data_IF_483889717793
#
_entry.id   IF_483889717793
#
_cell.length_a   1.000
_cell.length_b   1.000
_cell.length_c   1.000
_cell.angle_alpha   90.00
_cell.angle_beta   90.00
_cell.angle_gamma   90.00
#
_symmetry.space_group_name_H-M   'P 1'
#
loop_
_entity.id
_entity.type
_entity.pdbx_description
1 polymer ?
#
# COMPACT_ATOMS: atom_id res chain seq x y z
N UNK A 1 32.09 -96.50 16.55
CA UNK A 1 33.02 -96.31 16.30
C UNK A 1 32.52 -94.29 15.32
N UNK A 2 31.87 -93.60 16.27
CA UNK A 2 32.86 -92.64 16.94
C UNK A 2 33.41 -91.63 15.85
N UNK A 3 32.54 -90.93 15.40
CA UNK A 3 32.73 -89.15 14.84
C UNK A 3 31.26 -88.49 14.79
N UNK A 4 30.62 -88.79 15.71
CA UNK A 4 29.17 -88.14 15.74
C UNK A 4 28.48 -87.78 16.96
N UNK A 5 29.71 -86.59 17.42
CA UNK A 5 29.42 -86.13 18.55
C UNK A 5 30.37 -84.41 18.95
N UNK A 6 30.31 -84.04 18.00
CA UNK A 6 30.83 -82.61 18.45
C UNK A 6 30.93 -81.62 18.03
N UNK A 7 29.82 -80.87 17.46
CA UNK A 7 29.25 -80.29 17.17
C UNK A 7 27.53 -79.59 17.64
N UNK A 8 27.16 -80.71 19.04
CA UNK A 8 25.98 -79.90 19.91
C UNK A 8 26.68 -79.55 21.14
N UNK A 9 27.33 -78.26 20.87
CA UNK A 9 27.49 -77.50 21.82
C UNK A 9 27.80 -76.09 21.62
N UNK A 10 26.88 -75.01 21.34
CA UNK A 10 26.71 -74.23 20.90
C UNK A 10 25.29 -73.67 20.59
N UNK A 11 24.11 -73.18 21.70
CA UNK A 11 23.21 -72.62 21.57
C UNK A 11 22.94 -71.10 20.71
N UNK A 12 23.83 -70.84 20.37
CA UNK A 12 24.17 -69.54 19.68
C UNK A 12 23.50 -69.41 18.09
N UNK A 13 23.77 -70.42 17.78
CA UNK A 13 23.68 -70.95 15.92
C UNK A 13 22.01 -70.88 15.78
N UNK A 14 21.15 -71.61 16.45
CA UNK A 14 20.40 -72.02 16.00
C UNK A 14 19.10 -70.53 16.25
N UNK A 15 19.44 -69.42 16.59
CA UNK A 15 18.96 -68.26 16.78
C UNK A 15 18.80 -67.37 15.81
N UNK A 16 20.07 -67.21 14.89
CA UNK A 16 20.05 -66.49 13.54
C UNK A 16 19.67 -66.93 12.74
N UNK A 17 18.92 -67.98 12.26
CA UNK A 17 18.08 -68.52 11.36
C UNK A 17 16.99 -68.17 11.23
N UNK A 18 16.21 -67.99 12.21
CA UNK A 18 14.95 -67.37 12.44
C UNK A 18 14.52 -65.90 12.40
N UNK A 19 15.73 -65.29 12.59
CA UNK A 19 15.02 -63.77 12.56
C UNK A 19 15.20 -63.38 11.18
N UNK A 20 15.76 -64.07 10.22
CA UNK A 20 15.99 -64.06 8.76
C UNK A 20 15.11 -63.80 7.37
N UNK A 21 13.99 -64.36 8.55
CA UNK A 21 12.66 -64.59 7.49
C UNK A 21 10.93 -63.82 7.95
N UNK A 22 11.85 -62.40 8.99
CA UNK A 22 10.62 -61.62 8.90
C UNK A 22 10.65 -60.49 8.56
N UNK A 23 11.83 -60.26 7.62
CA UNK A 23 12.68 -59.01 7.32
C UNK A 23 12.25 -58.80 5.64
N UNK A 24 11.17 -59.74 5.23
CA UNK A 24 11.07 -59.54 3.82
C UNK A 24 9.64 -58.52 3.26
N UNK A 25 8.99 -58.08 3.78
CA UNK A 25 8.27 -57.18 4.35
C UNK A 25 8.72 -55.96 3.89
N UNK A 26 9.49 -54.82 3.13
CA UNK A 26 9.34 -54.08 2.79
C UNK A 26 8.45 -53.20 1.80
N UNK A 27 6.91 -52.36 1.98
CA UNK A 27 6.15 -51.89 1.45
C UNK A 27 7.20 -50.64 0.41
N UNK A 28 7.55 -51.01 -0.78
CA UNK A 28 7.58 -50.38 -1.47
C UNK A 28 6.95 -48.98 -1.33
N UNK A 29 7.12 -48.13 -0.68
CA UNK A 29 6.54 -46.88 -1.08
C UNK A 29 6.66 -46.16 -2.52
N UNK A 30 6.14 -46.63 -3.47
CA UNK A 30 6.26 -45.91 -4.94
C UNK A 30 6.10 -44.25 -4.70
N UNK A 31 7.04 -43.49 -4.33
CA UNK A 31 7.02 -42.16 -4.71
C UNK A 31 7.08 -41.41 -6.01
N UNK A 32 5.99 -40.75 -5.97
CA UNK A 32 5.72 -40.64 -7.74
C UNK A 32 7.21 -39.49 -7.63
N UNK A 33 7.77 -40.15 -9.23
CA UNK A 33 8.93 -39.34 -9.44
C UNK A 33 8.20 -37.47 -9.36
N UNK A 34 9.32 -36.67 -9.18
CA UNK A 34 9.18 -35.85 -9.12
C UNK A 34 9.06 -35.31 -10.88
N UNK A 35 7.61 -34.75 -11.27
CA UNK A 35 7.41 -34.59 -12.87
C UNK A 35 9.08 -33.40 -13.25
N UNK A 36 8.90 -33.70 -14.46
CA UNK A 36 10.06 -32.74 -15.32
C UNK A 36 9.49 -31.66 -15.19
N UNK A 37 10.52 -30.56 -14.45
CA UNK A 37 9.64 -29.09 -14.50
C UNK A 37 9.11 -28.64 -15.83
N UNK A 38 8.22 -28.13 -16.33
CA UNK A 38 7.94 -27.59 -17.68
C UNK A 38 9.20 -27.07 -18.14
N UNK A 39 10.03 -27.63 -19.50
CA UNK A 39 10.77 -26.92 -19.89
C UNK A 39 10.02 -25.50 -20.54
N UNK A 40 10.49 -24.25 -19.57
CA UNK A 40 9.93 -22.94 -20.19
C UNK A 40 10.55 -22.78 -21.55
N UNK A 41 9.63 -22.43 -22.51
CA UNK A 41 10.26 -22.49 -23.95
C UNK A 41 10.99 -21.22 -23.74
N UNK A 42 11.96 -21.14 -24.33
CA UNK A 42 13.10 -19.28 -24.09
C UNK A 42 11.83 -18.56 -24.99
N UNK A 43 11.55 -17.54 -24.00
CA UNK A 43 10.20 -16.86 -24.34
C UNK A 43 11.07 -15.35 -25.17
N UNK A 44 11.06 -15.59 -26.47
CA UNK A 44 11.50 -14.82 -27.35
C UNK A 44 11.03 -13.10 -27.37
N UNK A 45 11.15 -12.14 -26.64
CA UNK A 45 10.91 -10.66 -26.76
C UNK A 45 11.33 -10.30 -27.65
N UNK A 46 10.40 -9.13 -28.13
CA UNK A 46 10.93 -7.81 -29.26
C UNK A 46 11.60 -6.98 -28.75
N UNK A 47 12.32 -6.16 -29.51
CA UNK A 47 13.02 -5.08 -28.85
C UNK A 47 11.95 -3.76 -28.14
N UNK A 48 10.82 -3.86 -29.06
CA UNK A 48 9.87 -2.79 -28.55
C UNK A 48 9.55 -1.96 -27.55
N UNK A 49 10.12 -0.81 -26.94
CA UNK A 49 9.99 -0.30 -26.15
C UNK A 49 8.89 0.27 -25.50
N UNK A 50 7.80 -0.55 -24.34
CA UNK A 50 6.35 -0.20 -23.89
C UNK A 50 6.33 -0.67 -22.25
N UNK A 51 7.27 0.76 -21.74
CA UNK A 51 7.64 0.05 -20.42
C UNK A 51 6.60 -0.13 -19.22
N UNK A 52 6.56 -1.25 -18.71
CA UNK A 52 5.52 -1.65 -17.67
C UNK A 52 6.63 -1.63 -16.36
N UNK A 53 5.28 -1.49 -14.98
CA UNK A 53 5.50 -1.94 -14.11
C UNK A 53 5.25 -3.37 -13.59
N UNK A 54 6.01 -4.20 -13.10
CA UNK A 54 6.08 -5.55 -12.94
C UNK A 54 6.03 -5.73 -11.68
N UNK A 55 5.42 -6.45 -10.54
CA UNK A 55 5.70 -7.28 -9.58
C UNK A 55 5.87 -8.79 -9.11
N UNK A 56 7.17 -9.15 -8.34
CA UNK A 56 7.15 -10.14 -7.93
C UNK A 56 7.57 -10.08 -6.69
N UNK A 57 6.83 -11.01 -5.55
CA UNK A 57 7.41 -11.68 -4.54
C UNK A 57 7.28 -10.03 -3.56
N UNK A 58 6.15 -9.12 -3.70
CA UNK A 58 6.78 -7.85 -3.14
C UNK A 58 7.98 -6.66 -3.42
N UNK A 59 8.17 -7.30 -4.51
CA UNK A 59 9.50 -6.19 -5.22
C UNK A 59 8.58 -5.45 -6.72
N UNK A 60 8.80 -4.55 -6.83
CA UNK A 60 8.56 -3.84 -8.17
C UNK A 60 9.84 -3.50 -8.76
N UNK A 61 9.71 -4.02 -10.39
CA UNK A 61 10.89 -3.30 -10.97
C UNK A 61 9.98 -2.58 -12.28
N UNK A 62 10.82 -1.82 -12.88
CA UNK A 62 10.22 -1.89 -14.12
C UNK A 62 11.08 -2.36 -15.67
N UNK A 63 10.18 -3.15 -16.53
CA UNK A 63 10.88 -3.36 -17.40
C UNK A 63 10.37 -2.61 -18.72
N UNK A 64 11.28 -3.32 -20.19
CA UNK A 64 10.64 -2.26 -21.31
C UNK A 64 9.83 -2.65 -22.13
N UNK A 65 9.51 -4.03 -21.92
CA UNK A 65 7.72 -4.17 -22.41
C UNK A 65 7.26 -5.36 -21.30
N UNK A 66 5.79 -5.79 -21.82
CA UNK A 66 5.52 -6.68 -21.10
C UNK A 66 5.80 -7.95 -21.05
N UNK A 67 6.31 -8.00 -22.21
CA UNK A 67 7.13 -9.51 -22.59
C UNK A 67 8.19 -9.87 -21.44
N UNK A 68 9.19 -8.84 -21.80
CA UNK A 68 10.32 -8.83 -20.09
C UNK A 68 9.75 -8.95 -19.23
N UNK A 69 9.06 -8.31 -18.46
CA UNK A 69 8.23 -8.79 -17.59
C UNK A 69 7.74 -10.19 -17.58
N UNK A 70 6.62 -10.66 -18.16
CA UNK A 70 6.52 -11.91 -18.11
C UNK A 70 7.84 -13.34 -18.08
N UNK A 71 8.40 -13.39 -18.79
CA UNK A 71 9.51 -14.25 -18.54
C UNK A 71 10.06 -13.94 -17.91
N UNK A 72 10.62 -13.15 -17.13
CA UNK A 72 11.16 -12.85 -15.85
C UNK A 72 10.65 -13.38 -14.64
N UNK A 73 9.30 -13.69 -14.74
CA UNK A 73 8.02 -14.22 -14.29
C UNK A 73 7.57 -13.05 -12.95
N UNK A 74 7.35 -11.21 -13.40
CA UNK A 74 6.78 -10.25 -13.03
C UNK A 74 5.29 -10.37 -13.44
N UNK A 75 4.26 -10.18 -12.51
CA UNK A 75 2.99 -10.00 -12.78
C UNK A 75 2.95 -8.04 -13.28
N UNK A 76 2.56 -7.83 -14.42
CA UNK A 76 1.99 -6.65 -14.91
C UNK A 76 1.41 -5.88 -13.76
N UNK A 77 1.41 -4.80 -13.39
CA UNK A 77 0.27 -3.75 -12.40
C UNK A 77 -0.16 -3.03 -13.57
N UNK A 78 0.71 -2.26 -13.95
CA UNK A 78 0.43 -1.41 -15.19
C UNK A 78 1.36 -1.17 -16.07
N UNK A 79 0.61 0.10 -16.94
CA UNK A 79 1.38 0.07 -18.30
C UNK A 79 2.63 1.55 -17.53
N UNK A 80 3.93 1.83 -18.23
CA UNK A 80 4.26 3.09 -17.83
C UNK A 80 5.44 2.35 -16.59
N UNK A 81 6.52 3.27 -15.89
CA UNK A 81 7.49 2.71 -14.96
C UNK A 81 7.12 2.39 -13.76
N UNK A 82 7.65 2.15 -13.01
CA UNK A 82 7.37 1.69 -11.85
C UNK A 82 7.83 3.02 -10.97
N UNK A 83 6.59 3.73 -10.22
CA UNK A 83 7.23 5.07 -9.61
C UNK A 83 7.03 4.51 -7.94
N UNK A 84 7.85 5.14 -6.86
CA UNK A 84 7.65 5.13 -5.76
C UNK A 84 6.55 5.76 -5.15
N UNK A 85 5.78 6.45 -5.84
CA UNK A 85 4.43 6.94 -5.53
C UNK A 85 2.97 6.76 -6.44
N UNK A 86 3.56 5.75 -7.24
CA UNK A 86 2.60 5.13 -7.51
C UNK A 86 1.53 3.78 -6.70
N UNK A 87 0.81 4.40 -6.06
CA UNK A 87 -0.68 3.39 -5.50
C UNK A 87 -0.98 3.18 -6.08
N UNK A 88 -1.15 1.32 -6.95
CA UNK A 88 -2.53 1.02 -7.53
C UNK A 88 -4.34 1.31 -6.84
N UNK A 89 -5.22 2.26 -8.12
CA UNK A 89 -6.10 2.14 -7.85
C UNK A 89 -6.64 1.34 -6.95
N UNK A 90 -6.52 1.10 -5.43
CA UNK A 90 -7.63 0.09 -4.96
C UNK A 90 -9.10 0.24 -5.52
N UNK A 91 -9.63 -0.63 -6.46
CA UNK A 91 -10.92 -1.10 -6.31
C UNK A 91 -11.33 -0.78 -5.53
N UNK A 92 -11.81 0.07 -4.60
CA UNK A 92 -12.76 -0.14 -3.08
C UNK A 92 -13.66 0.62 -3.41
N UNK A 93 -14.69 -0.08 -3.45
CA UNK A 93 -15.92 0.15 -3.21
C UNK A 93 -16.17 1.30 -2.39
N UNK A 94 -16.60 2.59 -2.48
CA UNK A 94 -16.04 3.82 -1.86
C UNK A 94 -18.23 3.66 -1.30
N UNK A 95 -18.46 4.11 -0.40
CA UNK A 95 -19.75 4.16 0.00
C UNK A 95 -20.03 5.88 -1.08
N UNK A 96 -21.80 5.87 -1.04
CA UNK A 96 -21.57 7.58 -1.69
C UNK A 96 -22.29 8.73 -0.88
N UNK A 97 -21.30 8.33 0.43
CA UNK A 97 -21.66 9.05 1.73
C UNK A 97 -21.17 10.62 1.37
N UNK A 98 -21.82 11.28 1.39
CA UNK A 98 -21.49 12.61 1.02
C UNK A 98 -20.38 13.34 2.57
N UNK A 99 -19.49 13.24 2.79
CA UNK A 99 -18.50 13.89 4.03
C UNK A 99 -17.35 14.49 3.48
N UNK A 100 -17.42 15.87 3.07
CA UNK A 100 -16.48 15.76 1.83
C UNK A 100 -15.24 16.46 3.16
N UNK A 101 -13.93 16.06 2.33
CA UNK A 101 -12.33 16.54 2.96
C UNK A 101 -11.55 17.01 1.93
N UNK A 102 -10.86 17.80 2.35
CA UNK A 102 -9.83 18.36 1.62
C UNK A 102 -8.12 17.01 1.33
N UNK A 103 -8.30 16.86 0.31
CA UNK A 103 -6.96 15.69 0.01
C UNK A 103 -5.76 16.60 -0.75
N UNK A 104 -4.58 16.10 -0.82
CA UNK A 104 -3.59 16.87 -0.93
C UNK A 104 -2.19 15.67 -1.59
N UNK A 105 -1.99 15.81 -2.91
CA UNK A 105 -1.13 15.25 -3.57
C UNK A 105 0.14 16.00 -4.11
N UNK A 106 1.04 16.00 -3.88
CA UNK A 106 2.43 17.15 -4.04
C UNK A 106 1.64 18.54 -3.56
N UNK A 107 1.80 19.09 -4.59
CA UNK A 107 1.88 20.57 -4.60
C UNK A 107 0.18 20.81 -5.28
N UNK A 108 -0.35 19.50 -4.95
CA UNK A 108 -2.22 19.55 -5.72
C UNK A 108 -2.91 19.35 -4.61
N UNK A 109 -3.65 20.36 -4.20
CA UNK A 109 -4.86 20.40 -3.20
C UNK A 109 -6.31 20.31 -3.61
N UNK A 110 -7.26 19.59 -3.67
CA UNK A 110 -8.34 19.27 -4.11
C UNK A 110 -9.07 18.44 -3.18
N UNK A 111 -10.74 19.03 -3.40
CA UNK A 111 -11.83 18.90 -2.46
C UNK A 111 -12.65 17.30 -2.85
N UNK A 112 -12.79 16.31 -1.64
CA UNK A 112 -13.59 14.95 -2.04
C UNK A 112 -14.57 14.74 -1.87
N UNK A 113 -16.12 14.05 -2.21
CA UNK A 113 -16.83 14.04 -1.18
C UNK A 113 -16.95 12.74 -0.35
N UNK A 114 -15.83 12.20 -0.37
CA UNK A 114 -15.26 11.81 1.21
C UNK A 114 -13.87 11.20 0.88
N UNK A 115 -13.53 10.70 2.09
CA UNK A 115 -12.23 10.12 2.59
C UNK A 115 -11.74 9.02 1.45
N UNK A 116 -13.11 7.96 1.35
CA UNK A 116 -12.58 7.02 0.49
C UNK A 116 -11.79 7.03 -0.69
N UNK A 117 -13.05 8.25 -1.26
CA UNK A 117 -12.78 8.60 -2.67
C UNK A 117 -11.65 9.54 -2.47
N UNK A 118 -11.00 10.28 -1.83
CA UNK A 118 -9.74 11.14 -1.64
C UNK A 118 -8.56 9.89 -1.78
N UNK A 119 -9.19 8.63 -1.13
CA UNK A 119 -7.94 7.84 -1.32
C UNK A 119 -7.45 6.79 -2.04
N UNK A 120 -8.75 6.73 -2.79
CA UNK A 120 -8.65 5.81 -3.90
C UNK A 120 -7.78 6.57 -5.04
N UNK A 121 -8.29 8.24 -5.04
CA UNK A 121 -7.56 8.88 -6.34
C UNK A 121 -6.15 9.16 -5.80
N UNK A 122 -5.43 9.12 -4.62
CA UNK A 122 -4.60 8.90 -4.15
C UNK A 122 -4.02 10.02 -3.77
N UNK A 123 -5.19 10.81 -3.04
CA UNK A 123 -4.65 11.95 -2.42
C UNK A 123 -4.66 11.78 -0.84
N UNK A 124 -3.57 11.98 -0.19
CA UNK A 124 -3.64 12.21 1.75
C UNK A 124 -4.72 13.25 1.96
N UNK A 125 -5.72 12.70 2.94
CA UNK A 125 -6.59 14.00 3.46
C UNK A 125 -5.76 14.32 4.38
N UNK A 126 -5.83 15.63 4.55
CA UNK A 126 -5.33 16.74 5.39
C UNK A 126 -6.15 17.60 5.94
N UNK A 127 -7.55 17.91 5.97
CA UNK A 127 -8.37 18.30 6.67
C UNK A 127 -10.03 17.89 6.59
N UNK A 128 -10.81 18.18 7.08
CA UNK A 128 -12.04 17.58 7.25
C UNK A 128 -13.11 18.68 6.19
N UNK A 129 -13.73 18.81 6.00
CA UNK A 129 -14.69 19.56 4.56
C UNK A 129 -13.67 20.12 3.56
N UNK A 130 -14.25 20.96 2.91
CA UNK A 130 -13.68 21.71 1.59
C UNK A 130 -12.22 21.69 1.77
N UNK A 131 -11.48 21.74 0.56
CA UNK A 131 -10.20 23.06 0.58
C UNK A 131 -10.47 23.91 0.95
N UNK A 132 -9.65 24.85 1.79
CA UNK A 132 -9.97 26.33 2.02
C UNK A 132 -9.12 26.64 1.45
N UNK A 133 -9.16 27.65 0.41
CA UNK A 133 -8.77 29.02 -0.55
C UNK A 133 -7.88 29.99 1.05
N UNK A 134 -6.48 30.34 0.41
CA UNK A 134 -6.07 31.01 1.98
C UNK A 134 -7.35 32.38 1.86
N UNK A 135 -8.02 32.68 0.93
CA UNK A 135 -9.07 34.15 1.09
C UNK A 135 -10.62 33.66 1.68
N UNK A 136 -11.03 32.18 2.18
CA UNK A 136 -11.97 31.69 2.00
C UNK A 136 -12.95 32.64 3.54
N UNK A 137 -14.07 33.22 3.29
CA UNK A 137 -14.21 33.89 4.71
C UNK A 137 -14.62 32.66 5.96
N UNK A 138 -13.88 33.04 7.47
CA UNK A 138 -14.07 32.17 8.47
C UNK A 138 -15.14 31.38 8.30
N UNK A 139 -15.70 30.23 8.69
CA UNK A 139 -16.95 29.74 9.28
C UNK A 139 -17.21 30.47 9.67
N UNK A 140 -18.58 31.34 9.46
CA UNK A 140 -19.36 31.73 10.32
C UNK A 140 -20.15 32.90 9.97
N UNK A 141 -21.34 32.91 9.67
CA UNK A 141 -22.21 34.49 9.85
C UNK A 141 -22.67 34.39 11.14
N UNK A 142 -20.97 35.70 11.21
CA UNK A 142 -20.94 35.98 12.92
C UNK A 142 -21.90 37.25 13.43
N UNK A 143 -22.68 36.56 14.29
CA UNK A 143 -23.65 38.17 14.51
C UNK A 143 -22.80 38.72 15.40
N UNK A 144 -22.20 40.00 14.78
CA UNK A 144 -21.55 41.07 15.68
C UNK A 144 -22.26 42.15 16.60
N UNK A 145 -22.07 42.19 17.44
CA UNK A 145 -22.26 43.48 18.57
C UNK A 145 -22.04 45.01 18.17
N UNK A 146 -22.80 46.15 17.93
CA UNK A 146 -22.55 47.38 17.68
C UNK A 146 -21.63 48.07 18.71
N UNK A 147 -20.85 47.02 19.42
CA UNK A 147 -19.89 47.88 20.38
C UNK A 147 -18.62 48.21 19.20
N UNK A 148 -18.49 49.92 19.96
CA UNK A 148 -17.11 49.97 19.49
C UNK A 148 -16.01 50.03 19.75
N UNK A 149 -15.33 48.84 19.31
CA UNK A 149 -13.75 48.71 20.68
C UNK A 149 -12.86 48.93 19.07
N UNK A 150 -12.08 49.82 18.34
CA UNK A 150 -11.51 49.44 17.51
C UNK A 150 -10.24 48.77 17.35
N UNK A 151 -9.76 47.55 16.16
CA UNK A 151 -8.80 47.40 15.84
C UNK A 151 -8.13 47.31 14.80
N UNK A 152 -6.63 46.91 14.89
CA UNK A 152 -6.25 46.87 13.45
C UNK A 152 -6.28 45.82 12.86
N UNK A 153 -6.83 45.51 11.50
CA UNK A 153 -6.45 44.46 11.07
C UNK A 153 -5.57 43.74 9.86
N UNK A 154 -4.85 43.07 9.93
CA UNK A 154 -4.19 42.91 8.78
C UNK A 154 -4.62 41.61 7.86
N UNK A 155 -4.81 41.54 6.50
CA UNK A 155 -5.21 40.67 5.34
C UNK A 155 -4.13 40.81 3.99
N UNK A 156 -3.08 40.05 3.78
CA UNK A 156 -2.59 39.78 2.60
C UNK A 156 -1.93 41.57 2.62
N UNK A 157 -1.14 41.40 3.65
CA UNK A 157 -0.06 42.95 3.63
C UNK A 157 -1.16 43.70 4.06
N UNK A 158 -2.50 43.96 3.58
CA UNK A 158 -3.18 45.33 3.99
C UNK A 158 -3.68 45.10 5.38
N UNK A 159 -3.41 46.68 5.69
CA UNK A 159 -3.78 47.10 6.95
C UNK A 159 -5.32 47.66 7.09
N UNK A 160 -6.56 47.03 7.99
CA UNK A 160 -8.01 47.71 7.50
C UNK A 160 -8.14 48.15 9.28
N UNK A 161 -8.16 49.14 9.74
CA UNK A 161 -9.37 49.56 11.09
C UNK A 161 -10.24 48.25 10.93
N UNK A 162 -10.65 48.22 12.02
CA UNK A 162 -12.54 47.70 12.14
C UNK A 162 -13.47 48.02 13.57
N UNK A 163 -14.48 48.25 13.51
CA UNK A 163 -14.98 49.12 14.55
C UNK A 163 -14.69 48.04 15.75
N UNK A 164 -14.70 46.70 15.67
CA UNK A 164 -14.52 45.79 16.55
C UNK A 164 -13.71 44.42 16.35
N UNK A 165 -13.55 43.86 17.05
CA UNK A 165 -12.57 42.69 16.83
C UNK A 165 -13.64 41.36 16.43
N UNK A 166 -14.46 41.25 16.58
CA UNK A 166 -15.79 40.22 15.87
C UNK A 166 -15.87 40.63 14.35
N UNK A 167 -15.82 42.15 14.17
CA UNK A 167 -15.99 42.36 12.70
C UNK A 167 -14.81 42.10 11.91
N UNK A 168 -13.59 42.49 12.26
CA UNK A 168 -12.52 41.79 11.96
C UNK A 168 -12.18 40.62 11.73
N UNK A 169 -12.45 39.62 13.12
CA UNK A 169 -12.53 38.16 12.45
C UNK A 169 -13.78 37.95 11.51
N UNK A 170 -14.69 38.40 11.15
CA UNK A 170 -16.12 38.01 10.15
C UNK A 170 -15.56 38.51 8.47
N UNK A 171 -14.47 39.72 8.99
CA UNK A 171 -13.41 39.62 7.33
C UNK A 171 -12.45 38.85 6.70
N UNK A 172 -12.14 38.07 8.04
CA UNK A 172 -11.01 37.46 7.73
C UNK A 172 -9.85 37.88 7.83
N UNK A 173 -9.80 39.10 8.77
CA UNK A 173 -8.52 39.82 8.86
C UNK A 173 -7.70 39.50 10.44
N UNK A 174 -6.60 39.67 10.77
CA UNK A 174 -5.82 39.22 11.77
C UNK A 174 -5.46 40.76 12.55
N UNK A 175 -5.75 40.49 14.00
CA UNK A 175 -5.73 41.75 14.32
C UNK A 175 -4.34 41.65 14.81
N UNK A 176 -3.84 42.80 14.54
CA UNK A 176 -1.94 42.83 14.60
C UNK A 176 -1.94 43.93 16.06
N UNK A 177 -2.95 44.81 16.23
CA UNK A 177 -3.31 45.89 17.29
C UNK A 177 -4.42 46.20 17.68
N UNK A 178 -4.67 46.17 19.29
CA UNK A 178 -5.68 47.31 19.45
C UNK A 178 -5.52 48.88 19.25
N UNK A 179 -6.84 48.98 18.94
CA UNK A 179 -6.71 50.74 18.13
C UNK A 179 -6.77 50.70 16.95
N UNK A 180 -7.03 51.91 16.57
CA UNK A 180 -7.19 52.08 14.51
C UNK A 180 -5.64 51.87 14.03
N UNK A 181 -5.48 51.50 12.69
CA UNK A 181 -4.18 51.02 11.81
C UNK A 181 -3.89 53.09 11.74
N UNK A 182 -2.59 53.46 12.06
CA UNK A 182 -2.15 54.27 12.35
C UNK A 182 -1.11 54.41 13.25
#
# INVERSE_FOLDING_TARGET
MSLLRLLLSRPSTSILTVLGVLSACTVVVDEPRPAPAPIRAAQMCTMEYAPVCGERANRLRTFPNSCHARADGFRVLHQGECRPDFRPPVEQACTREYAPVCGERGRLRRTFPNACEARADGFRVIGSGECRRSDDPAPGQQFCTREYAPVCGQRGGRLTTFPNACEAGAAGFRIVRRGECG
#
